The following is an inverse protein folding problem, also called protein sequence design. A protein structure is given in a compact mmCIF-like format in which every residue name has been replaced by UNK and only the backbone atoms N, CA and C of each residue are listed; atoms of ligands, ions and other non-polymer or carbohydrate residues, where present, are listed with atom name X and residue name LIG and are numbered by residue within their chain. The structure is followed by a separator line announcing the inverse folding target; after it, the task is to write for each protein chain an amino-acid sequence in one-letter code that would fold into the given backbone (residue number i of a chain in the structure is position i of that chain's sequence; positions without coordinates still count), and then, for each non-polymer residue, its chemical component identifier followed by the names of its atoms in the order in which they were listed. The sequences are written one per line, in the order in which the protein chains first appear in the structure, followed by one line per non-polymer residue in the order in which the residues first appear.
data_IF_706179255880
#
_entry.id   IF_706179255880
#
_cell.length_a   1.000
_cell.length_b   1.000
_cell.length_c   1.000
_cell.angle_alpha   90.00
_cell.angle_beta   90.00
_cell.angle_gamma   90.00
#
_symmetry.space_group_name_H-M   'P 1'
#
loop_
_entity.id
_entity.type
_entity.pdbx_description
1 polymer ?
#
# COMPACT_ATOMS: atom_id res chain seq x y z
N UNK A 1 -1.02 7.81 -1.27
CA UNK A 1 -0.44 6.95 -2.11
C UNK A 1 0.40 6.29 -1.19
N UNK A 2 0.27 4.86 -0.89
CA UNK A 2 1.23 3.70 0.18
C UNK A 2 3.00 3.49 -0.62
N UNK A 3 3.54 3.63 0.36
CA UNK A 3 5.17 3.03 -0.26
C UNK A 3 5.75 2.10 0.82
N UNK A 4 6.36 1.34 0.09
CA UNK A 4 7.03 0.29 1.35
C UNK A 4 8.65 1.23 1.37
N UNK A 5 9.59 0.39 2.57
CA UNK A 5 11.05 0.79 2.68
C UNK A 5 11.40 -0.66 3.66
N UNK A 6 12.20 -0.85 3.01
CA UNK A 6 13.04 -2.30 3.73
C UNK A 6 13.53 -1.56 5.09
N UNK A 7 13.83 -2.38 6.20
CA UNK A 7 14.79 -2.22 7.56
C UNK A 7 16.25 -3.63 7.14
N UNK A 8 17.12 -2.42 7.54
CA UNK A 8 17.19 -1.63 8.53
C UNK A 8 17.40 -0.09 7.62
N UNK A 9 17.84 -0.40 6.10
CA UNK A 9 18.60 0.60 5.56
C UNK A 9 17.51 1.82 5.01
N UNK A 10 16.26 1.61 5.01
CA UNK A 10 15.03 2.34 4.57
C UNK A 10 15.19 2.99 3.68
N UNK A 11 15.74 1.91 2.56
CA UNK A 11 15.69 2.19 1.05
C UNK A 11 14.22 1.40 0.23
N UNK A 12 13.63 1.72 -0.75
CA UNK A 12 12.40 0.99 -1.36
C UNK A 12 13.06 -0.32 -1.82
N UNK A 13 11.78 -1.08 -1.45
CA UNK A 13 11.94 -2.70 -1.93
C UNK A 13 12.34 -3.02 -2.93
N UNK A 14 13.13 -3.87 -3.31
CA UNK A 14 13.29 -4.45 -4.73
C UNK A 14 12.45 -5.43 -5.07
N UNK A 15 11.82 -4.93 -6.61
CA UNK A 15 10.65 -6.11 -6.66
C UNK A 15 10.62 -6.98 -8.32
N UNK A 16 10.08 -7.61 -8.63
CA UNK A 16 10.10 -8.20 -10.03
C UNK A 16 9.26 -7.48 -10.80
N UNK A 17 8.46 -6.45 -10.25
CA UNK A 17 7.69 -5.74 -10.77
C UNK A 17 7.72 -4.43 -10.98
N UNK A 18 9.10 -3.77 -10.69
CA UNK A 18 9.13 -2.27 -10.46
C UNK A 18 8.03 -1.56 -9.52
N UNK A 19 7.80 -1.98 -8.60
CA UNK A 19 6.50 -1.32 -7.64
C UNK A 19 6.45 -0.99 -6.36
N UNK A 20 6.95 0.20 -6.42
CA UNK A 20 7.50 0.79 -5.21
C UNK A 20 6.17 1.25 -4.29
N UNK A 21 5.39 1.86 -4.92
CA UNK A 21 3.77 2.45 -4.33
C UNK A 21 2.87 1.93 -5.17
N UNK A 22 1.65 2.54 -4.12
CA UNK A 22 0.53 2.11 -5.12
C UNK A 22 -0.76 3.28 -4.68
N UNK A 23 -1.28 3.46 -4.88
CA UNK A 23 -2.44 4.86 -5.05
C UNK A 23 -3.53 4.80 -5.74
N UNK A 24 -4.08 5.94 -5.71
CA UNK A 24 -5.08 6.51 -6.56
C UNK A 24 -4.90 6.38 -8.49
N UNK A 25 -3.11 6.83 -8.72
CA UNK A 25 -2.86 7.16 -9.45
C UNK A 25 -2.58 5.99 -10.05
N UNK A 26 -2.90 4.70 -9.74
CA UNK A 26 -1.70 3.46 -9.89
C UNK A 26 -3.09 2.65 -11.42
N UNK A 27 -2.65 2.48 -12.39
CA UNK A 27 -3.13 1.67 -13.36
C UNK A 27 -3.57 0.70 -13.38
N UNK A 28 -5.22 0.55 -13.38
CA UNK A 28 -5.56 -0.73 -13.24
C UNK A 28 -6.19 -1.24 -11.72
N UNK A 29 -6.35 -1.03 -10.92
CA UNK A 29 -6.73 -0.72 -9.52
C UNK A 29 -8.16 -1.20 -10.05
N UNK A 30 -8.38 -2.53 -8.74
CA UNK A 30 -9.74 -2.82 -8.59
C UNK A 30 -10.53 -2.61 -7.76
N UNK A 31 -11.78 -2.43 -7.67
CA UNK A 31 -12.63 -1.55 -6.31
C UNK A 31 -13.13 -2.66 -6.18
N UNK A 32 -13.50 -3.40 -4.79
CA UNK A 32 -14.65 -3.95 -4.19
C UNK A 32 -16.22 -3.56 -4.23
N UNK A 33 -16.80 -3.98 -4.34
CA UNK A 33 -18.42 -3.85 -4.80
C UNK A 33 -19.51 -2.69 -4.55
N UNK A 34 -18.70 -2.15 -3.03
CA UNK A 34 -18.74 -1.70 -1.83
C UNK A 34 -18.24 -0.60 -2.46
N UNK A 35 -17.07 -0.10 -2.95
CA UNK A 35 -16.00 1.11 -3.65
C UNK A 35 -14.72 1.16 -2.57
N UNK A 36 -14.92 -0.05 -1.85
CA UNK A 36 -13.67 0.24 -1.15
C UNK A 36 -12.53 -0.44 -1.93
N UNK A 37 -10.95 -0.05 -1.34
CA UNK A 37 -9.79 -0.37 -2.07
C UNK A 37 -9.17 -1.46 -1.54
N UNK A 38 -8.97 -2.80 -1.36
CA UNK A 38 -8.08 -3.85 -0.81
C UNK A 38 -6.70 -3.20 -1.61
N UNK A 39 -5.82 -3.08 -0.45
CA UNK A 39 -4.37 -3.25 -1.12
C UNK A 39 -3.60 -4.75 -0.64
N UNK A 40 -3.03 -5.82 -1.11
CA UNK A 40 -2.35 -6.53 -0.52
C UNK A 40 -0.49 -6.09 -0.51
N UNK A 41 0.04 -6.51 0.83
CA UNK A 41 0.77 -6.48 1.24
C UNK A 41 1.72 -7.42 1.03
N UNK A 42 2.18 -8.22 0.83
CA UNK A 42 3.16 -9.44 0.98
C UNK A 42 3.77 -9.93 -0.09
N UNK A 43 4.95 -10.75 0.05
CA UNK A 43 5.56 -10.69 -0.59
C UNK A 43 5.73 -11.63 -1.94
N UNK A 44 4.79 -13.14 -2.15
CA UNK A 44 4.24 -13.90 -2.65
C UNK A 44 2.96 -13.20 -3.68
N UNK A 45 3.22 -13.24 -5.12
CA UNK A 45 2.08 -12.68 -6.02
C UNK A 45 1.23 -13.31 -5.24
N UNK A 46 -0.71 -12.66 -4.95
CA UNK A 46 -1.84 -12.41 -4.74
C UNK A 46 -2.69 -12.92 -5.69
N UNK A 47 -2.61 -13.87 -6.21
CA UNK A 47 -3.09 -14.96 -7.87
C UNK A 47 -4.66 -14.06 -7.73
N UNK A 48 -5.31 -13.52 -8.77
CA UNK A 48 -6.03 -12.26 -9.42
C UNK A 48 -6.63 -11.61 -8.42
N UNK A 49 -5.12 -10.76 -7.78
CA UNK A 49 -5.39 -9.71 -7.02
C UNK A 49 -4.02 -8.93 -7.35
N UNK A 50 -3.32 -9.22 -8.32
CA UNK A 50 -2.02 -8.41 -8.93
C UNK A 50 -1.86 -7.07 -9.02
N UNK A 51 -3.03 -6.79 -9.67
CA UNK A 51 -3.15 -5.27 -9.74
C UNK A 51 -3.49 -4.53 -9.00
N UNK A 52 -3.34 -5.18 -7.27
CA UNK A 52 -3.90 -4.30 -6.04
C UNK A 52 -3.01 -4.58 -4.84
N UNK A 53 -1.65 -5.76 -5.61
CA UNK A 53 -0.50 -5.70 -5.04
C UNK A 53 0.41 -4.58 -4.71
N UNK A 54 1.33 -4.63 -3.51
CA UNK A 54 2.39 -4.06 -3.10
C UNK A 54 3.56 -4.94 -2.90
N UNK A 55 4.46 -5.19 -3.80
CA UNK A 55 5.51 -6.80 -3.00
C UNK A 55 5.88 -5.92 -1.80
N UNK A 56 6.46 -6.85 -0.83
CA UNK A 56 6.80 -6.85 0.29
C UNK A 56 7.56 -7.73 -0.05
N UNK A 57 8.97 -7.14 1.20
CA UNK A 57 10.16 -8.33 1.38
C UNK A 57 9.56 -9.32 2.80
N UNK A 58 11.11 -10.56 2.83
CA UNK A 58 10.26 -11.89 3.89
C UNK A 58 10.90 -10.16 5.05
N UNK A 59 12.33 -9.56 4.95
CA UNK A 59 12.72 -9.27 6.02
C UNK A 59 11.43 -7.84 6.30
N UNK A 60 11.92 -7.28 7.89
CA UNK A 60 11.60 -6.29 8.60
C UNK A 60 11.09 -4.91 7.33
N UNK A 61 10.00 -4.14 7.17
CA UNK A 61 9.89 -3.36 6.61
C UNK A 61 8.97 -2.47 7.19
N UNK A 62 8.46 -1.31 6.79
CA UNK A 62 7.72 -0.43 7.22
C UNK A 62 6.92 0.65 6.04
N UNK A 63 6.04 0.95 6.04
CA UNK A 63 5.08 1.77 5.15
C UNK A 63 5.31 3.15 5.14
N UNK A 64 4.78 4.02 4.15
CA UNK A 64 4.15 5.25 4.59
C UNK A 64 3.11 5.61 3.65
N UNK A 65 2.13 6.47 4.54
CA UNK A 65 1.19 6.61 3.69
C UNK A 65 1.26 8.35 3.37
N UNK A 66 1.03 8.14 2.00
CA UNK A 66 0.62 10.04 1.67
C UNK A 66 0.05 10.31 1.18
N UNK A 67 -0.69 11.59 1.65
CA UNK A 67 -2.07 12.17 1.35
C UNK A 67 -2.09 13.62 0.76
N UNK A 68 -2.29 13.71 -0.78
CA UNK A 68 -2.06 15.18 -1.43
C UNK A 68 -2.80 16.08 -1.72
N UNK A 69 -3.11 16.89 -0.95
CA UNK A 69 -4.54 18.02 -1.03
C UNK A 69 -5.06 17.41 0.19
N UNK A 70 -4.46 17.49 1.54
CA UNK A 70 -5.67 16.79 2.94
C UNK A 70 -6.61 17.84 2.69
N UNK A 71 -8.21 17.26 3.23
CA UNK A 71 -8.90 18.11 3.97
C UNK A 71 -8.56 18.13 5.46
N UNK A 72 -9.17 18.88 5.81
CA UNK A 72 -9.36 19.83 7.53
C UNK A 72 -9.29 18.18 8.31
N UNK A 73 -10.31 17.46 7.73
CA UNK A 73 -10.80 16.09 8.68
C UNK A 73 -9.46 15.41 9.11
N UNK A 74 -8.23 15.50 8.20
CA UNK A 74 -6.68 14.88 8.17
C UNK A 74 -5.79 15.71 8.72
N UNK A 75 -6.05 17.02 8.50
CA UNK A 75 -5.21 18.00 9.30
C UNK A 75 -5.51 18.21 10.90
N UNK A 76 -6.87 17.91 11.33
CA UNK A 76 -7.12 18.01 12.60
C UNK A 76 -6.99 16.50 13.09
N UNK A 77 -6.86 15.48 12.47
CA UNK A 77 -6.91 14.05 13.01
C UNK A 77 -8.31 13.34 13.69
N UNK A 78 -9.00 13.76 12.64
CA UNK A 78 -10.69 13.53 12.70
C UNK A 78 -10.51 12.10 11.82
N UNK A 79 -9.66 11.80 10.95
CA UNK A 79 -9.72 10.76 9.84
C UNK A 79 -8.62 10.41 10.64
N UNK A 80 -9.01 8.78 10.14
CA UNK A 80 -8.02 7.98 11.32
C UNK A 80 -7.60 6.96 9.34
N UNK A 81 -6.83 6.87 9.66
CA UNK A 81 -5.38 6.27 8.48
C UNK A 81 -5.67 4.33 8.66
N UNK A 82 -6.41 3.72 7.85
CA UNK A 82 -6.74 2.60 7.75
C UNK A 82 -5.35 2.03 8.01
N UNK A 83 -5.57 0.75 9.25
CA UNK A 83 -4.58 -0.07 9.68
C UNK A 83 -4.64 -1.44 8.75
N UNK A 84 -3.19 -1.70 8.46
CA UNK A 84 -3.50 -3.06 7.85
C UNK A 84 -3.63 -4.18 8.70
N UNK A 85 -4.53 -5.32 8.08
CA UNK A 85 -4.67 -6.67 8.98
C UNK A 85 -3.80 -7.35 8.49
N UNK A 86 -3.51 -8.51 9.27
CA UNK A 86 -2.64 -9.76 9.34
C UNK A 86 -3.88 -10.37 8.70
N UNK A 87 -3.79 -10.93 7.13
CA UNK A 87 -4.79 -11.98 6.20
C UNK A 87 -3.94 -13.08 6.70
N UNK A 88 -4.81 -14.18 7.32
CA UNK A 88 -4.79 -15.23 7.65
C UNK A 88 -4.75 -16.41 6.85
#
# INVERSE_FOLDING_TARGET
SITLYELPSRYLVNNPINRYSIGDRTSGLKYESNGDLNIYIQNEVPKGKESNWLPAPKSAFYYLIRIYGPDDSILNGTWKAPQPELVK
#
